data_IF_158169119013
#
_entry.id   IF_158169119013
#
_cell.length_a   1.000
_cell.length_b   1.000
_cell.length_c   1.000
_cell.angle_alpha   90.00
_cell.angle_beta   90.00
_cell.angle_gamma   90.00
#
_symmetry.space_group_name_H-M   'P 1'
#
loop_
_entity.id
_entity.type
_entity.pdbx_description
1 polymer ?
#
# COMPACT_ATOMS: atom_id res chain seq x y z
N UNK A 1 -35.23 -13.30 -16.88
CA UNK A 1 -35.82 -11.44 -16.37
C UNK A 1 -35.60 -11.56 -14.98
N UNK A 2 -34.17 -11.16 -14.95
CA UNK A 2 -33.78 -9.79 -13.35
C UNK A 2 -35.30 -9.20 -13.46
N UNK A 3 -35.35 -8.71 -12.89
CA UNK A 3 -36.26 -7.72 -12.66
C UNK A 3 -35.35 -6.39 -12.45
N UNK A 4 -35.63 -5.24 -13.06
CA UNK A 4 -35.53 -4.33 -13.20
C UNK A 4 -35.01 -3.40 -11.55
N UNK A 5 -33.70 -3.71 -11.05
CA UNK A 5 -33.76 -2.82 -9.62
C UNK A 5 -33.11 -1.84 -10.43
N UNK A 6 -33.58 -0.33 -9.86
CA UNK A 6 -32.83 0.49 -9.61
C UNK A 6 -31.36 0.12 -9.33
N UNK A 7 -30.22 0.49 -9.94
CA UNK A 7 -28.68 0.34 -9.06
C UNK A 7 -28.49 1.44 -8.38
N UNK A 8 -29.15 1.90 -7.76
CA UNK A 8 -28.74 2.75 -6.72
C UNK A 8 -27.23 2.40 -6.19
N UNK A 9 -26.30 2.90 -6.95
CA UNK A 9 -24.71 2.80 -6.18
C UNK A 9 -25.03 3.09 -4.88
N UNK A 10 -25.08 2.10 -3.84
CA UNK A 10 -24.94 2.17 -2.48
C UNK A 10 -23.61 3.15 -2.19
N UNK A 11 -24.37 4.63 -1.45
CA UNK A 11 -23.35 5.59 -0.96
C UNK A 11 -22.40 4.77 -0.37
N UNK A 12 -21.01 5.42 -0.85
CA UNK A 12 -19.58 4.93 -0.06
C UNK A 12 -19.44 4.42 1.36
N UNK A 13 -20.35 3.14 1.24
CA UNK A 13 -20.17 2.48 3.14
C UNK A 13 -19.07 2.31 3.57
N UNK A 14 -17.88 3.12 3.89
CA UNK A 14 -16.91 3.20 4.18
C UNK A 14 -16.64 4.03 5.30
N UNK A 15 -17.20 3.79 6.79
CA UNK A 15 -16.08 4.52 7.65
C UNK A 15 -14.86 4.26 7.87
N UNK A 16 -13.93 4.74 8.03
CA UNK A 16 -12.54 4.42 8.17
C UNK A 16 -12.69 4.46 9.84
N UNK A 17 -11.73 3.47 10.26
CA UNK A 17 -11.48 2.95 11.48
C UNK A 17 -11.54 4.40 12.09
N UNK A 18 -12.19 4.94 13.30
CA UNK A 18 -11.69 6.28 13.89
C UNK A 18 -10.24 6.86 13.97
N UNK A 19 -9.79 8.13 13.42
CA UNK A 19 -7.73 8.42 13.46
C UNK A 19 -8.01 9.18 14.78
N UNK A 20 -9.04 8.95 16.08
CA UNK A 20 -8.96 8.82 17.40
C UNK A 20 -8.90 7.92 18.05
N UNK A 21 -8.02 7.03 19.09
CA UNK A 21 -8.03 6.12 20.02
C UNK A 21 -8.93 6.60 21.17
N UNK A 22 -9.31 4.87 21.77
CA UNK A 22 -9.68 5.20 23.05
C UNK A 22 -9.43 6.22 24.37
N UNK A 23 -8.17 6.72 23.70
CA UNK A 23 -7.79 7.59 25.25
C UNK A 23 -7.65 9.11 24.44
N UNK A 24 -8.38 9.44 23.66
CA UNK A 24 -7.96 10.34 23.01
C UNK A 24 -7.30 10.75 22.00
N UNK A 25 -5.97 9.96 22.01
CA UNK A 25 -5.14 9.86 21.07
C UNK A 25 -5.02 9.87 19.64
N UNK A 26 -4.21 10.20 18.91
CA UNK A 26 -4.67 9.77 17.31
C UNK A 26 -3.50 8.64 17.14
N UNK A 27 -4.24 7.51 16.18
CA UNK A 27 -3.27 6.47 15.64
C UNK A 27 -3.02 7.21 14.71
N UNK A 28 -1.86 6.33 14.37
CA UNK A 28 -1.11 6.47 12.93
C UNK A 28 -1.84 6.36 11.75
N UNK A 29 -1.01 6.99 10.87
CA UNK A 29 -2.24 7.00 9.18
C UNK A 29 -1.79 5.20 9.13
N UNK A 30 -2.67 4.64 8.29
CA UNK A 30 -2.50 3.63 7.77
C UNK A 30 -2.40 3.41 5.99
N UNK A 31 -1.46 3.19 5.24
CA UNK A 31 -0.90 2.96 4.35
C UNK A 31 -1.26 1.62 3.59
N UNK A 32 -2.02 1.11 3.15
CA UNK A 32 -1.64 -0.43 2.23
C UNK A 32 -0.84 -0.49 1.09
N UNK A 33 -0.31 -1.22 1.25
CA UNK A 33 0.83 -1.41 -0.62
C UNK A 33 0.18 -3.23 -1.22
N UNK A 34 -0.68 -2.93 -2.00
CA UNK A 34 -1.45 -4.00 -2.47
C UNK A 34 -1.05 -4.59 -3.93
N UNK A 35 -0.95 -5.59 -4.72
CA UNK A 35 -0.51 -5.64 -6.02
C UNK A 35 0.27 -7.10 -6.76
N UNK A 36 0.22 -7.43 -7.71
CA UNK A 36 0.74 -9.09 -7.91
C UNK A 36 2.16 -9.66 -7.03
N UNK A 37 2.21 -10.61 -7.29
CA UNK A 37 3.20 -11.20 -6.44
C UNK A 37 4.43 -10.77 -7.93
N UNK A 38 5.78 -10.57 -7.23
CA UNK A 38 6.60 -10.10 -7.36
C UNK A 38 6.35 -8.59 -7.99
N UNK A 39 5.37 -7.88 -7.65
CA UNK A 39 5.71 -6.45 -8.75
C UNK A 39 6.48 -5.69 -7.91
N UNK A 40 7.24 -5.96 -6.54
CA UNK A 40 8.22 -5.28 -5.79
C UNK A 40 7.83 -4.48 -4.58
N UNK A 41 6.61 -4.99 -4.08
CA UNK A 41 5.96 -4.09 -2.57
C UNK A 41 6.91 -4.37 -1.32
N UNK A 42 7.28 -5.27 -1.23
CA UNK A 42 8.21 -5.87 0.00
C UNK A 42 9.35 -4.67 -0.47
N UNK A 43 9.79 -4.71 -1.34
CA UNK A 43 11.00 -4.08 -2.05
C UNK A 43 10.82 -2.29 -1.47
N UNK A 44 9.82 -2.00 -1.86
CA UNK A 44 9.00 -0.84 -2.16
C UNK A 44 8.95 -0.74 -0.87
N UNK A 45 8.60 -1.47 0.33
CA UNK A 45 8.24 -1.10 1.94
C UNK A 45 9.59 -0.85 2.56
N UNK A 46 10.72 -1.56 2.08
CA UNK A 46 12.02 -1.49 2.54
C UNK A 46 12.48 -0.18 2.10
N UNK A 47 12.22 0.28 1.04
CA UNK A 47 13.13 1.50 0.48
C UNK A 47 12.22 2.49 1.10
N UNK A 48 10.78 2.58 1.36
CA UNK A 48 9.90 3.62 2.28
C UNK A 48 10.56 3.86 3.66
N UNK A 49 10.49 2.53 4.13
CA UNK A 49 11.35 2.51 5.48
C UNK A 49 12.67 2.96 5.50
N UNK A 50 13.65 3.29 4.91
CA UNK A 50 14.68 3.69 4.64
C UNK A 50 14.60 5.23 4.56
N UNK A 51 13.90 5.37 3.76
CA UNK A 51 13.43 7.04 3.00
C UNK A 51 13.08 7.62 4.47
N UNK A 52 12.42 7.29 5.44
CA UNK A 52 11.14 7.84 6.07
C UNK A 52 12.01 7.15 7.88
N UNK A 53 12.39 6.41 8.23
CA UNK A 53 12.94 6.42 9.66
C UNK A 53 13.48 6.92 10.51
N UNK A 54 14.12 7.98 9.99
CA UNK A 54 15.16 9.03 10.47
C UNK A 54 14.21 10.30 10.95
N UNK A 55 13.07 10.34 10.67
CA UNK A 55 12.54 11.52 10.70
C UNK A 55 10.61 11.15 11.34
N UNK A 56 10.30 9.81 11.15
CA UNK A 56 9.21 9.18 11.57
C UNK A 56 9.11 7.90 12.21
N UNK A 57 8.19 7.87 13.15
CA UNK A 57 7.92 6.96 13.99
C UNK A 57 7.16 5.63 13.25
N UNK A 58 7.86 4.77 12.07
CA UNK A 58 7.24 3.86 11.28
C UNK A 58 7.43 2.43 12.21
N UNK A 59 5.95 1.30 11.56
CA UNK A 59 6.19 0.51 11.64
C UNK A 59 5.41 -0.43 10.35
N UNK A 60 5.41 -1.74 10.61
CA UNK A 60 5.44 -2.32 9.42
C UNK A 60 4.87 -3.81 9.57
N UNK A 61 3.13 -3.85 8.87
CA UNK A 61 2.78 -5.16 8.76
C UNK A 61 2.80 -5.95 7.61
N UNK A 62 3.54 -7.35 7.63
CA UNK A 62 3.24 -7.82 6.07
C UNK A 62 2.51 -8.56 6.60
N UNK A 63 1.73 -9.19 5.20
CA UNK A 63 0.87 -10.32 5.21
C UNK A 63 0.83 -11.47 4.20
N UNK A 64 1.17 -12.46 4.24
CA UNK A 64 1.25 -13.61 3.03
C UNK A 64 0.47 -14.75 3.83
N UNK A 65 -0.27 -16.01 2.51
CA UNK A 65 -0.97 -16.77 2.66
C UNK A 65 -0.20 -17.71 3.67
N UNK A 66 0.69 -17.92 4.02
CA UNK A 66 1.52 -19.36 4.04
C UNK A 66 3.13 -18.80 4.49
N UNK A 67 3.63 -17.92 4.45
CA UNK A 67 5.04 -17.49 4.60
C UNK A 67 5.50 -16.21 5.56
N UNK A 68 6.24 -16.17 6.49
CA UNK A 68 6.74 -14.83 6.91
C UNK A 68 7.71 -14.01 6.06
N UNK A 69 7.91 -14.60 5.23
CA UNK A 69 9.45 -14.03 3.87
C UNK A 69 9.36 -12.94 3.76
N UNK A 70 8.47 -11.93 3.68
CA UNK A 70 8.39 -10.63 3.40
C UNK A 70 8.65 -10.29 4.56
N UNK A 71 8.61 -10.44 6.11
CA UNK A 71 8.93 -9.75 7.63
C UNK A 71 10.31 -9.89 7.51
N UNK A 72 11.13 -11.64 7.23
CA UNK A 72 12.14 -11.98 7.18
C UNK A 72 13.08 -11.44 6.25
N UNK A 73 12.65 -10.86 4.80
CA UNK A 73 13.36 -9.94 4.13
C UNK A 73 13.42 -8.48 4.81
N UNK A 74 12.40 -7.55 5.36
CA UNK A 74 12.39 -6.31 5.85
C UNK A 74 13.47 -6.68 7.22
N UNK A 75 13.66 -7.42 8.08
CA UNK A 75 14.26 -7.88 8.90
C UNK A 75 15.96 -7.76 8.53
N UNK A 76 16.17 -8.75 7.38
CA UNK A 76 17.55 -8.91 7.01
C UNK A 76 18.27 -7.99 6.24
N UNK A 77 17.51 -7.04 5.78
CA UNK A 77 17.69 -5.48 5.21
C UNK A 77 17.89 -4.59 6.46
N UNK A 78 17.58 -4.88 7.77
CA UNK A 78 17.92 -3.80 8.80
C UNK A 78 16.87 -2.50 8.51
N UNK A 79 16.01 -2.49 7.81
CA UNK A 79 14.82 -1.47 7.38
C UNK A 79 14.41 -0.88 8.92
N UNK A 80 13.98 -1.57 10.05
CA UNK A 80 13.63 -0.88 11.59
C UNK A 80 14.25 -2.25 12.44
N UNK A 81 14.14 -1.35 13.62
CA UNK A 81 13.72 -2.78 14.57
C UNK A 81 12.98 -3.28 14.85
N UNK A 82 13.26 -4.54 15.38
CA UNK A 82 12.50 -6.42 14.85
C UNK A 82 11.28 -6.02 15.32
N UNK A 83 11.33 -5.54 16.50
CA UNK A 83 9.88 -5.12 17.52
C UNK A 83 8.65 -4.19 16.36
N UNK A 84 9.03 -3.52 15.26
CA UNK A 84 8.39 -2.64 14.51
C UNK A 84 7.97 -3.27 13.54
N UNK A 85 8.34 -4.64 12.99
CA UNK A 85 7.66 -5.59 12.19
C UNK A 85 7.04 -7.11 12.34
N UNK A 86 5.71 -6.44 11.94
CA UNK A 86 5.25 -8.05 12.43
C UNK A 86 4.60 -8.71 11.26
N UNK A 87 4.53 -10.11 11.18
CA UNK A 87 3.94 -10.68 10.41
C UNK A 87 2.69 -11.39 10.38
N UNK A 88 1.81 -11.63 10.09
CA UNK A 88 0.69 -12.09 9.97
C UNK A 88 0.39 -13.46 8.54
N UNK A 89 0.62 -14.00 8.75
CA UNK A 89 0.08 -15.74 8.27
C UNK A 89 -1.42 -15.91 8.23
N UNK A 90 -2.40 -15.43 7.05
CA UNK A 90 -3.38 -15.69 7.18
C UNK A 90 -3.81 -16.84 7.08
N UNK A 91 -3.15 -17.98 6.10
CA UNK A 91 -3.90 -19.50 5.77
C UNK A 91 -5.00 -19.08 4.96
N UNK A 92 -5.26 -18.14 4.01
CA UNK A 92 -6.40 -17.63 3.34
C UNK A 92 -5.81 -16.55 2.17
N UNK A 93 -7.51 -16.75 0.96
CA UNK A 93 -7.19 -16.01 -0.44
C UNK A 93 -6.70 -14.28 0.02
N UNK A 94 -5.42 -13.75 -0.12
CA UNK A 94 -5.15 -12.28 0.17
C UNK A 94 -6.58 -11.52 0.17
N UNK A 95 -7.34 -11.83 -0.71
CA UNK A 95 -8.17 -10.22 -0.88
C UNK A 95 -8.86 -10.53 0.24
N UNK A 96 -9.06 -11.78 0.88
CA UNK A 96 -9.97 -11.92 2.58
C UNK A 96 -9.35 -11.02 3.40
N UNK A 97 -8.20 -11.11 3.41
CA UNK A 97 -7.59 -11.08 4.38
C UNK A 97 -7.26 -9.85 4.88
N UNK A 98 -7.44 -8.70 3.56
CA UNK A 98 -6.92 -7.29 3.80
C UNK A 98 -8.49 -6.70 3.34
N UNK A 99 -9.75 -7.71 2.78
CA UNK A 99 -10.44 -6.83 2.34
C UNK A 99 -12.13 -7.51 2.98
N UNK A 100 -12.15 -8.61 3.07
CA UNK A 100 -13.54 -9.56 3.68
C UNK A 100 -13.30 -10.03 5.44
N UNK A 101 -12.16 -9.91 5.51
CA UNK A 101 -11.92 -10.51 7.20
C UNK A 101 -10.19 -9.51 7.40
N UNK A 102 -10.57 -8.60 8.05
CA UNK A 102 -9.23 -7.77 8.50
C UNK A 102 -9.05 -7.80 9.42
N UNK A 103 -9.45 -8.74 10.29
CA UNK A 103 -9.37 -8.90 11.81
C UNK A 103 -7.71 -8.95 12.40
N UNK A 104 -7.37 -10.23 11.65
CA UNK A 104 -5.42 -10.16 12.28
C UNK A 104 -4.49 -9.20 11.73
N UNK A 105 -4.69 -8.73 10.58
CA UNK A 105 -4.26 -7.66 10.45
C UNK A 105 -4.43 -6.51 11.12
N UNK A 106 -5.84 -6.10 11.57
CA UNK A 106 -6.06 -4.89 12.42
C UNK A 106 -5.70 -5.26 13.75
N UNK A 107 -5.75 -6.31 14.30
CA UNK A 107 -5.11 -6.86 15.64
C UNK A 107 -3.31 -6.27 15.58
N UNK A 108 -2.54 -7.21 14.38
CA UNK A 108 -1.30 -7.13 14.18
C UNK A 108 -1.21 -5.26 14.07
N UNK A 109 -1.84 -4.33 13.82
CA UNK A 109 -1.68 -3.27 13.74
C UNK A 109 -1.49 -2.54 15.06
N UNK A 110 -2.46 -2.61 15.56
CA UNK A 110 -3.48 -2.22 16.92
C UNK A 110 -2.49 -2.28 17.95
N UNK A 111 -1.84 -4.04 18.11
CA UNK A 111 0.02 -4.14 18.72
C UNK A 111 0.73 -3.58 18.39
N UNK A 112 1.02 -3.32 17.53
CA UNK A 112 2.21 -2.37 17.36
C UNK A 112 1.95 -1.35 17.96
N UNK A 113 0.88 -0.39 17.40
CA UNK A 113 0.64 0.55 17.77
C UNK A 113 0.18 1.28 19.34
N UNK A 114 0.29 -0.22 20.14
CA UNK A 114 0.20 -0.13 22.23
C UNK A 114 1.83 -0.58 22.39
N UNK A 115 2.60 -1.48 21.54
CA UNK A 115 3.60 -2.09 22.08
C UNK A 115 4.78 -0.49 21.57
N UNK A 116 5.17 -0.58 20.51
CA UNK A 116 6.07 1.15 20.42
C UNK A 116 5.19 2.20 19.64
N UNK A 117 4.69 2.39 20.20
CA UNK A 117 3.53 3.73 20.15
C UNK A 117 4.63 4.74 20.72
N UNK A 118 4.45 6.33 20.45
CA UNK A 118 3.51 6.62 19.45
C UNK A 118 4.40 6.47 17.78
N UNK A 119 2.94 5.92 16.74
CA UNK A 119 3.64 6.12 15.19
C UNK A 119 3.03 7.25 14.42
N UNK A 120 3.90 7.35 13.92
CA UNK A 120 3.23 8.38 12.83
C UNK A 120 2.93 7.72 11.58
N UNK A 121 3.28 6.47 11.15
CA UNK A 121 3.21 5.53 10.14
C UNK A 121 2.71 4.79 10.59
N UNK A 122 1.99 3.48 9.85
CA UNK A 122 1.99 1.65 9.79
C UNK A 122 1.94 1.39 8.13
N UNK A 123 2.52 0.70 7.57
CA UNK A 123 2.80 0.10 6.07
C UNK A 123 2.27 -1.11 6.41
N UNK A 124 0.96 -1.36 5.94
CA UNK A 124 0.04 -2.77 5.50
C UNK A 124 0.93 -3.54 4.24
N UNK A 125 1.76 -4.29 3.95
CA UNK A 125 1.81 -4.76 3.25
C UNK A 125 1.05 -6.16 2.62
N UNK A 126 0.02 -5.93 1.56
CA UNK A 126 -1.10 -7.45 1.07
C UNK A 126 -0.04 -8.49 0.78
N UNK A 127 -0.07 -9.42 0.85
CA UNK A 127 0.30 -11.36 -0.13
C UNK A 127 -0.21 -10.63 -1.52
N UNK A 128 0.64 -11.26 -1.83
CA UNK A 128 0.67 -11.10 -3.55
C UNK A 128 -0.54 -11.37 -4.44
N UNK A 129 -1.29 -10.94 -4.99
CA UNK A 129 -2.68 -10.98 -5.60
C UNK A 129 -2.81 -10.09 -7.12
N UNK A 130 -4.01 -10.27 -7.54
CA UNK A 130 -4.51 -9.78 -9.06
C UNK A 130 -4.40 -8.44 -8.99
N UNK A 131 -5.26 -7.66 -10.12
CA UNK A 131 -5.62 -6.61 -10.32
C UNK A 131 -6.85 -6.04 -9.14
N UNK A 132 -7.66 -7.26 -8.90
CA UNK A 132 -8.45 -6.69 -7.68
C UNK A 132 -8.28 -7.05 -6.62
N UNK A 133 -7.30 -6.52 -6.02
CA UNK A 133 -6.67 -6.76 -4.84
C UNK A 133 -6.98 -5.07 -4.41
N UNK A 134 -7.95 -4.91 -2.86
CA UNK A 134 -8.18 -3.71 -2.60
C UNK A 134 -8.17 -3.95 -1.27
N UNK A 135 -7.81 -3.00 -0.29
CA UNK A 135 -8.14 -3.41 0.72
C UNK A 135 -9.48 -2.46 1.55
N UNK A 136 -9.56 -3.19 2.90
CA UNK A 136 -11.06 -2.70 3.15
C UNK A 136 -10.63 -1.02 4.10
N UNK A 137 -11.65 -0.01 4.00
CA UNK A 137 -10.97 1.41 4.78
C UNK A 137 -10.80 0.89 6.01
N UNK A 138 -11.99 -0.21 6.77
CA UNK A 138 -11.48 -0.14 7.90
C UNK A 138 -10.11 -0.29 8.77
N UNK A 139 -9.11 -1.25 7.85
CA UNK A 139 -7.77 -1.45 7.72
C UNK A 139 -6.26 -0.58 7.50
N UNK A 140 -6.43 0.44 6.20
CA UNK A 140 -5.85 1.21 5.74
C UNK A 140 -7.11 2.47 5.43
N UNK A 141 -5.93 4.04 5.56
CA UNK A 141 -6.67 4.94 5.14
C UNK A 141 -6.36 5.16 3.71
N UNK A 142 -5.01 4.85 3.01
CA UNK A 142 -4.61 5.23 2.03
C UNK A 142 -4.43 3.91 1.16
N UNK A 143 -4.08 3.69 0.20
CA UNK A 143 -3.70 2.92 -0.85
C UNK A 143 -2.57 3.01 -2.12
N UNK A 144 -1.73 2.46 -1.65
CA UNK A 144 -0.38 2.41 -3.04
C UNK A 144 -0.90 0.63 -3.79
N UNK A 145 -1.28 0.77 -5.08
CA UNK A 145 -0.93 0.14 -5.72
C UNK A 145 0.29 -0.28 -6.75
N UNK A 146 0.84 -1.05 -6.13
CA UNK A 146 2.25 -1.50 -7.17
C UNK A 146 2.24 -2.51 -8.20
N UNK A 147 2.20 -2.44 -9.61
CA UNK A 147 2.48 -2.70 -10.81
C UNK A 147 3.62 -2.90 -11.22
N UNK A 148 4.43 -3.55 -12.24
CA UNK A 148 5.85 -3.57 -12.78
C UNK A 148 5.83 -3.90 -14.31
N UNK A 149 6.53 -3.32 -14.85
CA UNK A 149 6.58 -3.50 -16.48
C UNK A 149 7.06 -4.94 -17.31
N UNK A 150 7.71 -5.09 -15.88
CA UNK A 150 8.00 -6.97 -16.43
C UNK A 150 6.55 -8.12 -16.45
N UNK A 151 5.79 -7.30 -15.67
CA UNK A 151 4.40 -8.18 -15.88
C UNK A 151 3.57 -7.73 -17.21
N UNK A 152 4.08 -6.94 -17.77
CA UNK A 152 3.44 -6.51 -19.10
C UNK A 152 2.89 -5.00 -19.11
N UNK A 153 3.23 -4.37 -20.34
CA UNK A 153 2.64 -2.78 -20.81
C UNK A 153 1.00 -2.75 -20.79
N UNK A 154 0.31 -3.77 -20.72
CA UNK A 154 -0.75 -3.96 -21.21
C UNK A 154 -1.67 -3.95 -19.74
N UNK A 155 -1.47 -4.39 -18.33
CA UNK A 155 -1.62 -4.09 -16.94
C UNK A 155 -1.94 -2.93 -16.91
N UNK A 156 -1.91 -1.81 -16.98
CA UNK A 156 -2.58 -0.91 -16.90
C UNK A 156 -4.03 -0.49 -17.75
N UNK A 157 -4.40 -0.77 -18.71
CA UNK A 157 -5.09 -1.23 -19.85
C UNK A 157 -6.52 -2.38 -18.87
N UNK A 158 -5.63 -3.36 -18.81
CA UNK A 158 -6.78 -4.32 -18.29
C UNK A 158 -7.36 -3.71 -16.75
N UNK A 159 -7.07 -2.71 -16.47
CA UNK A 159 -7.68 -1.67 -15.61
C UNK A 159 -7.77 -2.98 -14.11
N UNK A 160 -9.15 -3.08 -13.11
CA UNK A 160 -9.53 -3.42 -12.07
C UNK A 160 -9.42 -2.91 -10.65
N UNK A 161 -9.81 -3.06 -10.01
CA UNK A 161 -9.83 -1.78 -9.12
C UNK A 161 -8.52 -1.49 -8.40
N UNK A 162 -7.62 -2.42 -7.93
CA UNK A 162 -6.55 -2.23 -7.68
C UNK A 162 -6.35 -1.11 -8.38
N UNK A 163 -6.28 -1.07 -9.85
CA UNK A 163 -5.50 -0.01 -10.71
C UNK A 163 -6.48 0.69 -10.97
N UNK A 164 -7.67 0.77 -10.61
CA UNK A 164 -8.55 1.90 -10.95
C UNK A 164 -8.38 2.91 -9.73
N UNK A 165 -8.63 2.43 -8.63
CA UNK A 165 -9.42 2.91 -7.18
C UNK A 165 -8.40 3.32 -6.33
N UNK A 166 -6.80 2.47 -6.27
CA UNK A 166 -6.11 2.79 -5.43
C UNK A 166 -5.66 4.67 -5.74
N UNK A 167 -5.08 5.33 -4.12
CA UNK A 167 -4.77 6.60 -4.15
C UNK A 167 -3.46 6.84 -4.79
N UNK A 168 -2.97 5.68 -4.96
CA UNK A 168 -1.83 5.68 -6.11
C UNK A 168 -1.32 4.58 -6.55
N UNK A 169 -0.99 5.15 -7.98
CA UNK A 169 -0.52 3.79 -8.49
C UNK A 169 1.21 4.09 -9.15
N UNK A 170 1.36 2.71 -8.46
CA UNK A 170 3.14 2.31 -8.76
C UNK A 170 3.27 2.06 -10.14
N UNK A 171 4.12 2.17 -11.17
CA UNK A 171 4.58 1.18 -12.05
C UNK A 171 6.27 1.27 -11.92
N UNK A 172 6.27 0.27 -11.20
CA UNK A 172 7.65 0.08 -10.88
C UNK A 172 8.62 -0.76 -11.71
N UNK A 173 10.06 -0.70 -11.29
CA UNK A 173 11.23 -1.63 -12.25
C UNK A 173 11.04 -0.71 -13.68
N UNK A 174 11.00 -0.06 -13.42
CA UNK A 174 10.77 1.09 -15.17
C UNK A 174 12.52 0.97 -15.51
N UNK A 175 13.37 0.74 -15.51
CA UNK A 175 14.65 0.32 -15.79
C UNK A 175 14.90 -1.39 -16.62
N UNK A 176 13.72 -1.73 -16.02
CA UNK A 176 13.46 -3.32 -16.98
C UNK A 176 13.34 -3.09 -18.34
N UNK A 177 12.22 -1.94 -18.59
CA UNK A 177 11.40 -1.89 -19.72
C UNK A 177 12.48 -1.81 -21.15
N UNK A 178 13.57 -1.50 -21.42
CA UNK A 178 14.38 -1.86 -22.26
C UNK A 178 14.56 -3.45 -22.85
N UNK A 179 14.42 -3.94 -21.93
CA UNK A 179 14.74 -5.55 -21.92
C UNK A 179 13.08 -6.57 -21.84
N UNK A 180 12.57 -5.84 -21.94
CA UNK A 180 11.21 -6.75 -21.75
C UNK A 180 10.28 -6.36 -23.05
N UNK A 181 10.42 -5.04 -23.44
CA UNK A 181 10.02 -4.45 -24.62
C UNK A 181 8.79 -3.64 -24.50
N UNK A 182 8.53 -2.93 -23.11
CA UNK A 182 7.46 -2.31 -22.26
C UNK A 182 7.32 -0.77 -23.10
N UNK A 183 6.54 -0.43 -23.71
CA UNK A 183 6.13 1.03 -23.85
C UNK A 183 5.62 1.91 -22.69
N UNK A 184 7.01 2.27 -21.96
CA UNK A 184 6.27 3.33 -20.99
C UNK A 184 5.50 4.46 -21.03
N UNK A 185 5.28 4.79 -22.40
CA UNK A 185 4.97 6.66 -22.60
C UNK A 185 3.24 5.47 -22.95
N UNK A 186 2.84 4.29 -23.41
CA UNK A 186 1.63 3.22 -23.99
C UNK A 186 1.37 3.20 -22.23
N UNK A 187 1.96 2.78 -21.18
CA UNK A 187 1.35 1.93 -20.02
C UNK A 187 1.16 3.86 -19.57
N UNK A 188 1.87 4.75 -19.91
CA UNK A 188 1.02 6.38 -19.15
C UNK A 188 -0.47 6.69 -19.34
N UNK A 189 -0.45 6.30 -20.74
CA UNK A 189 -1.50 6.89 -21.33
C UNK A 189 -2.69 5.69 -20.77
N UNK A 190 -2.79 4.66 -20.56
CA UNK A 190 -3.44 3.92 -20.29
C UNK A 190 -3.94 3.92 -19.20
N UNK A 191 -2.50 3.81 -18.15
CA UNK A 191 -2.98 4.39 -16.84
C UNK A 191 -4.10 6.07 -16.33
N UNK A 192 -3.88 6.69 -17.38
CA UNK A 192 -4.55 8.02 -17.44
C UNK A 192 -6.38 7.70 -18.05
N UNK A 193 -6.36 6.82 -18.43
CA UNK A 193 -7.54 6.19 -19.53
C UNK A 193 -8.48 5.67 -18.34
N UNK A 194 -7.34 4.97 -17.80
CA UNK A 194 -8.76 4.08 -16.40
C UNK A 194 -8.66 4.45 -14.97
N UNK A 195 -7.90 5.52 -14.97
CA UNK A 195 -7.89 6.24 -13.47
C UNK A 195 -8.20 8.10 -13.67
N UNK A 196 -8.45 8.79 -14.36
CA UNK A 196 -8.65 10.19 -14.77
C UNK A 196 -6.80 10.95 -13.57
N UNK A 197 -7.39 11.46 -12.92
CA UNK A 197 -6.69 12.62 -12.41
C UNK A 197 -6.03 11.69 -10.80
N UNK A 198 -6.37 10.29 -10.60
CA UNK A 198 -5.16 9.98 -9.96
C UNK A 198 -3.95 9.86 -10.06
N UNK A 199 -3.12 9.86 -8.76
CA UNK A 199 -1.83 10.02 -9.45
C UNK A 199 -1.01 8.62 -9.70
N UNK A 200 -0.16 8.87 -10.62
CA UNK A 200 0.57 7.77 -11.07
C UNK A 200 2.31 7.83 -10.99
N UNK A 201 2.80 7.02 -10.55
CA UNK A 201 4.43 7.22 -10.51
C UNK A 201 5.32 6.16 -10.65
N UNK A 202 5.86 6.74 -12.02
CA UNK A 202 7.04 5.19 -12.29
C UNK A 202 7.89 5.27 -11.57
N UNK A 203 8.49 3.99 -10.84
CA UNK A 203 9.70 3.76 -9.88
C UNK A 203 10.90 3.13 -11.01
N UNK A 204 12.07 3.62 -10.45
CA UNK A 204 12.99 2.30 -10.55
C UNK A 204 13.69 2.63 -9.28
N UNK A 205 13.90 1.48 -7.86
CA UNK A 205 14.83 1.43 -6.90
C UNK A 205 15.98 1.51 -6.92
N UNK A 206 16.24 1.29 -8.75
CA UNK A 206 17.85 1.74 -8.93
C UNK A 206 17.98 2.86 -9.02
N UNK A 207 17.28 3.37 -9.83
CA UNK A 207 17.65 4.99 -10.23
C UNK A 207 17.68 5.98 -8.80
N UNK A 208 18.43 6.66 -9.60
CA UNK A 208 18.70 8.01 -8.43
C UNK A 208 17.55 8.67 -7.61
N UNK A 209 16.47 8.67 -7.95
CA UNK A 209 15.06 9.43 -7.47
C UNK A 209 14.85 8.11 -6.64
N UNK A 210 15.23 7.01 -6.96
CA UNK A 210 14.54 5.56 -5.87
C UNK A 210 12.73 5.52 -5.77
N UNK A 211 13.03 5.51 -4.53
CA UNK A 211 11.14 5.57 -3.71
C UNK A 211 10.81 6.79 -3.07
N UNK A 212 12.05 8.19 -3.50
CA UNK A 212 12.11 9.11 -3.52
C UNK A 212 10.50 10.30 -3.81
N UNK A 213 9.60 9.67 -4.73
CA UNK A 213 8.37 10.42 -4.87
C UNK A 213 7.42 9.38 -4.32
N UNK A 214 7.58 8.50 -4.25
CA UNK A 214 6.44 7.46 -3.07
C UNK A 214 6.75 8.19 -1.56
N UNK A 215 7.87 8.42 -1.09
CA UNK A 215 7.94 8.76 -0.04
C UNK A 215 7.15 10.08 0.11
N UNK A 216 7.35 10.75 -0.51
CA UNK A 216 7.13 12.76 -0.57
C UNK A 216 5.69 12.69 -0.77
N UNK A 217 4.98 11.32 -1.50
CA UNK A 217 3.56 11.46 -1.42
C UNK A 217 3.09 10.49 0.10
N UNK A 218 3.75 9.85 0.53
CA UNK A 218 3.30 9.09 1.81
C UNK A 218 3.26 10.20 2.71
N UNK A 219 4.39 11.26 3.15
CA UNK A 219 4.26 12.72 3.76
C UNK A 219 3.13 13.18 3.20
N UNK A 220 2.84 13.79 2.34
CA UNK A 220 1.89 14.32 1.86
C UNK A 220 0.29 14.04 2.61
N UNK A 221 0.58 12.51 2.48
CA UNK A 221 -0.89 11.88 3.35
C UNK A 221 -0.83 11.95 4.72
N UNK A 222 0.38 11.96 4.86
CA UNK A 222 0.13 12.40 6.40
C UNK A 222 0.36 13.47 7.09
N UNK A 223 0.61 14.53 6.20
CA UNK A 223 0.47 15.99 6.68
C UNK A 223 -0.95 16.01 6.33
N UNK A 224 -1.57 15.08 5.10
CA UNK A 224 -3.27 15.64 5.03
C UNK A 224 -3.85 14.93 6.75
N UNK A 225 -3.66 14.07 7.07
CA UNK A 225 -4.14 12.80 8.08
C UNK A 225 -3.85 13.91 9.43
N UNK A 226 -2.74 14.45 9.61
CA UNK A 226 -2.26 15.39 10.71
C UNK A 226 -3.10 16.78 10.72
N UNK A 227 -3.63 16.83 9.80
CA UNK A 227 -4.27 18.42 9.34
C UNK A 227 -2.85 19.32 8.94
N UNK A 228 -2.08 19.26 8.80
CA UNK A 228 -0.88 19.92 8.52
C UNK A 228 -0.23 20.45 9.15
N UNK A 229 -0.29 20.44 10.83
CA UNK A 229 0.45 19.71 11.71
C UNK A 229 2.13 19.18 11.48
N UNK A 230 2.82 19.98 11.49
CA UNK A 230 4.22 18.87 10.69
C UNK A 230 4.88 17.39 12.42
N UNK A 231 5.18 16.45 12.25
CA UNK A 231 5.21 15.61 13.09
C UNK A 231 6.63 16.74 13.59
N UNK A 232 6.36 15.95 15.17
CA UNK A 232 7.78 16.77 16.01
C UNK A 232 8.50 16.39 15.68
N UNK A 233 10.07 17.25 15.08
CA UNK A 233 10.94 16.88 15.45
C UNK A 233 11.79 16.11 16.49
#
# INVERSE_FOLDING_TARGET
>A
MHLDHQVTDPERHTHSAPATRADGSRRALRIGLGGPVGSGKTATVAALCRALRDRLSLAVVTNDIYTSEDAAFLLREAVLPPERISAVETGACPHTAIRDDISANLEAVEDLEEAVGPLDLVLVESGGDNLTATFSQGLIDAQIFVIDVAGGDDIPRKGGPGVSTADLLVINKTDLAPYVGSDLEGMARDAKAQRGELPVIFQSLRSEAGVGPVADWAREQLAAWTGGAAPAA
#
